data_IF_432301876110
#
_entry.id   IF_432301876110
#
_cell.length_a   1.000
_cell.length_b   1.000
_cell.length_c   1.000
_cell.angle_alpha   90.00
_cell.angle_beta   90.00
_cell.angle_gamma   90.00
#
_symmetry.space_group_name_H-M   'P 1'
#
loop_
_entity.id
_entity.type
_entity.pdbx_description
1 polymer ?
#
# COMPACT_ATOMS: atom_id res chain seq x y z
N UNK A 1 -15.69 18.27 -17.12
CA UNK A 1 -15.66 17.88 -15.63
C UNK A 1 -14.74 17.26 -15.37
N UNK A 2 -13.96 18.43 -14.81
CA UNK A 2 -11.95 17.82 -14.12
C UNK A 2 -12.65 17.19 -13.22
N UNK A 3 -12.18 15.91 -13.86
CA UNK A 3 -12.02 14.43 -12.76
C UNK A 3 -10.53 14.89 -11.32
N UNK A 4 -11.41 15.32 -10.82
CA UNK A 4 -10.03 15.77 -9.69
C UNK A 4 -9.23 14.60 -9.27
N UNK A 5 -8.43 13.89 -9.63
CA UNK A 5 -7.48 12.80 -9.40
C UNK A 5 -7.00 13.03 -7.74
N UNK A 6 -7.76 11.74 -6.89
CA UNK A 6 -7.33 11.89 -6.02
C UNK A 6 -5.73 11.74 -6.05
N UNK A 7 -5.21 12.58 -5.08
CA UNK A 7 -3.63 12.98 -4.81
C UNK A 7 -3.18 11.24 -3.99
N UNK A 8 -2.03 11.05 -4.54
CA UNK A 8 -0.82 9.72 -4.63
C UNK A 8 -1.20 9.63 -2.50
N UNK A 9 -0.34 11.13 -2.31
CA UNK A 9 -0.39 10.98 -0.79
C UNK A 9 -1.44 10.51 0.07
N UNK A 10 -2.95 11.32 -0.21
CA UNK A 10 -4.23 11.26 0.70
C UNK A 10 -4.39 9.50 0.38
N UNK A 11 -4.40 8.95 -0.60
CA UNK A 11 -4.79 7.37 -0.69
C UNK A 11 -3.57 6.70 0.44
N UNK A 12 -2.29 6.93 0.41
CA UNK A 12 -1.41 6.30 1.45
C UNK A 12 -2.09 7.07 3.07
N UNK A 13 -2.38 8.01 3.07
CA UNK A 13 -3.10 8.87 4.01
C UNK A 13 -4.23 8.08 4.81
N UNK A 14 -5.20 7.65 3.81
CA UNK A 14 -6.32 6.65 4.02
C UNK A 14 -6.38 5.46 4.25
N UNK A 15 -4.83 4.78 3.34
CA UNK A 15 -4.63 3.64 4.07
C UNK A 15 -3.94 3.54 5.30
N UNK A 16 -3.09 3.93 5.69
CA UNK A 16 -2.48 4.28 6.92
C UNK A 16 -3.36 4.36 8.22
N UNK A 17 -4.77 5.48 8.11
CA UNK A 17 -5.54 5.44 8.73
C UNK A 17 -6.56 4.46 9.16
N UNK A 18 -7.09 3.71 7.94
CA UNK A 18 -7.70 2.38 7.98
C UNK A 18 -7.12 1.11 8.26
N UNK A 19 -5.64 1.17 8.52
CA UNK A 19 -5.15 0.24 9.03
C UNK A 19 -4.17 0.61 10.89
N UNK A 20 -4.86 1.69 10.81
CA UNK A 20 -4.75 2.10 12.33
C UNK A 20 -6.29 1.25 13.18
N UNK A 21 -7.22 2.08 12.59
CA UNK A 21 -8.71 1.44 12.79
C UNK A 21 -8.42 -0.42 12.83
N UNK A 22 -7.90 -0.72 11.61
CA UNK A 22 -7.80 -2.22 12.31
C UNK A 22 -7.13 -3.09 12.63
N UNK A 23 -6.10 -2.49 13.19
CA UNK A 23 -5.09 -2.52 14.39
C UNK A 23 -5.84 -2.00 16.13
N UNK A 24 -6.67 -1.00 16.16
CA UNK A 24 -7.33 -1.15 17.08
C UNK A 24 -8.60 -2.27 17.17
N UNK A 25 -8.94 -2.63 16.28
CA UNK A 25 -10.27 -3.77 15.94
C UNK A 25 -9.23 -4.83 16.53
N UNK A 26 -8.20 -5.06 15.80
CA UNK A 26 -7.00 -6.45 16.37
C UNK A 26 -7.07 -6.75 17.75
N UNK A 27 -7.13 -5.37 19.02
CA UNK A 27 -6.61 -5.40 20.09
C UNK A 27 -8.05 -6.10 20.35
N UNK A 28 -9.01 -5.47 20.46
CA UNK A 28 -10.43 -5.90 20.63
C UNK A 28 -10.60 -7.51 20.16
N UNK A 29 -10.38 -8.05 18.98
CA UNK A 29 -10.62 -8.84 18.43
C UNK A 29 -9.46 -9.61 17.26
N UNK A 30 -8.65 -10.69 17.48
CA UNK A 30 -7.39 -10.60 16.69
C UNK A 30 -7.68 -11.39 15.21
N UNK A 31 -8.76 -12.03 15.23
CA UNK A 31 -9.14 -12.74 13.79
C UNK A 31 -9.94 -11.45 12.71
N UNK A 32 -10.34 -11.00 13.51
CA UNK A 32 -11.51 -9.57 12.70
C UNK A 32 -10.53 -8.87 12.27
N UNK A 33 -9.56 -8.45 13.30
CA UNK A 33 -8.38 -7.42 13.13
C UNK A 33 -7.42 -7.21 12.17
N UNK A 34 -7.23 -9.00 11.97
CA UNK A 34 -5.95 -9.64 10.55
C UNK A 34 -6.59 -9.21 9.73
N UNK A 35 -8.02 -9.79 9.18
CA UNK A 35 -9.12 -9.56 8.19
C UNK A 35 -9.39 -8.27 7.47
N UNK A 36 -9.23 -6.89 8.69
CA UNK A 36 -9.69 -5.56 8.36
C UNK A 36 -8.22 -5.29 8.07
N UNK A 37 -7.28 -5.90 8.44
CA UNK A 37 -5.74 -5.44 8.16
C UNK A 37 -5.18 -5.37 6.51
N UNK A 38 -5.74 -6.45 5.84
CA UNK A 38 -5.33 -6.84 4.84
C UNK A 38 -6.69 -6.06 3.25
N UNK A 39 -8.24 -6.05 4.10
CA UNK A 39 -8.91 -5.42 3.48
C UNK A 39 -8.54 -3.65 3.24
N UNK A 40 -7.81 -3.73 4.51
CA UNK A 40 -7.55 -1.67 4.45
C UNK A 40 -6.14 -1.51 3.57
N UNK A 41 -5.56 -2.56 2.66
CA UNK A 41 -4.30 -2.59 2.40
C UNK A 41 -5.33 -3.18 0.91
N UNK A 42 -6.09 -3.82 0.64
CA UNK A 42 -7.02 -3.93 -0.62
C UNK A 42 -6.59 -2.59 -1.91
N UNK A 43 -7.57 -1.53 -0.77
CA UNK A 43 -7.96 -0.23 -2.16
C UNK A 43 -6.42 0.15 -2.03
N UNK A 44 -5.53 0.16 -1.81
CA UNK A 44 -3.84 0.47 -1.90
C UNK A 44 -2.77 0.03 -2.95
N UNK A 45 -3.30 -1.09 -3.30
CA UNK A 45 -2.50 -2.44 -4.10
C UNK A 45 -3.16 -2.44 -5.05
N UNK A 46 -4.78 -1.85 -5.13
CA UNK A 46 -5.78 -2.18 -6.66
C UNK A 46 -5.43 -1.13 -7.36
N UNK A 47 -4.86 0.36 -6.34
CA UNK A 47 -4.65 1.89 -7.02
C UNK A 47 -3.32 1.58 -7.30
N UNK A 48 -2.00 0.92 -6.43
CA UNK A 48 -0.73 0.99 -7.33
C UNK A 48 -0.62 0.31 -8.60
N UNK A 49 -1.37 -0.93 -8.76
CA UNK A 49 -1.49 -1.88 -9.84
C UNK A 49 -2.27 -1.14 -10.77
N UNK A 50 -3.20 -0.16 -10.42
CA UNK A 50 -3.86 0.37 -11.77
C UNK A 50 -2.60 1.46 -11.86
N UNK A 51 -1.85 2.10 -11.06
CA UNK A 51 -1.24 3.48 -11.49
C UNK A 51 0.38 2.88 -12.51
N UNK A 52 0.41 2.01 -12.14
CA UNK A 52 1.60 1.40 -12.53
C UNK A 52 1.28 0.56 -13.80
N UNK A 53 -0.13 0.18 -14.30
CA UNK A 53 -0.27 -0.49 -15.83
C UNK A 53 -0.34 0.57 -16.54
N UNK A 54 -1.20 1.71 -15.90
CA UNK A 54 -1.65 2.85 -16.87
C UNK A 54 -0.40 3.63 -17.15
N UNK A 55 0.19 3.96 -16.57
CA UNK A 55 1.06 4.96 -16.35
C UNK A 55 2.51 4.70 -17.11
N UNK A 56 2.76 3.22 -17.30
CA UNK A 56 4.52 2.61 -17.41
C UNK A 56 4.82 3.30 -18.93
N UNK A 57 3.98 3.61 -19.52
CA UNK A 57 4.71 3.94 -21.14
C UNK A 57 5.14 5.87 -21.05
N UNK A 58 4.74 6.27 -19.57
CA UNK A 58 4.74 8.19 -20.15
C UNK A 58 6.08 8.37 -18.83
N UNK A 59 6.56 7.26 -18.11
CA UNK A 59 7.31 7.76 -17.13
C UNK A 59 8.65 6.82 -17.17
N UNK A 60 10.04 7.42 -17.46
CA UNK A 60 11.45 6.66 -17.60
C UNK A 60 11.94 7.15 -16.30
N UNK A 61 11.51 7.44 -15.27
CA UNK A 61 12.19 7.85 -14.07
C UNK A 61 12.83 6.65 -13.14
N UNK A 62 13.64 6.40 -12.47
CA UNK A 62 14.53 5.67 -11.66
C UNK A 62 13.99 5.14 -11.03
N UNK A 63 12.69 6.89 -10.20
CA UNK A 63 12.05 6.32 -9.19
C UNK A 63 10.64 5.32 -9.34
N UNK A 64 10.32 4.72 -10.65
CA UNK A 64 9.11 4.41 -10.66
C UNK A 64 9.57 2.72 -10.29
N UNK A 65 10.80 2.60 -10.72
CA UNK A 65 11.27 1.10 -10.69
C UNK A 65 11.10 0.60 -9.18
N UNK A 66 11.73 1.52 -8.49
CA UNK A 66 11.58 1.14 -7.04
C UNK A 66 10.46 1.35 -6.60
N UNK A 67 9.34 2.14 -7.08
CA UNK A 67 7.83 2.20 -6.76
C UNK A 67 7.35 0.29 -7.39
N UNK A 68 7.53 -0.05 -8.46
CA UNK A 68 7.22 -1.32 -8.76
C UNK A 68 7.73 -2.42 -7.60
N UNK A 69 8.93 -2.28 -7.63
CA UNK A 69 10.24 -3.06 -6.16
C UNK A 69 9.13 -3.06 -5.13
N UNK A 70 8.81 -1.91 -4.73
CA UNK A 70 7.96 -2.31 -3.43
C UNK A 70 6.50 -2.73 -3.54
N UNK A 71 5.36 -2.14 -4.77
CA UNK A 71 4.51 -3.24 -4.91
C UNK A 71 4.77 -4.65 -4.88
N UNK A 72 5.70 -5.05 -6.06
CA UNK A 72 6.04 -6.48 -5.78
C UNK A 72 6.31 -7.31 -4.54
N UNK A 73 6.93 -6.66 -4.02
CA UNK A 73 7.34 -6.83 -2.65
C UNK A 73 6.16 -6.76 -1.69
N UNK A 74 5.34 -5.84 -1.60
CA UNK A 74 3.85 -6.21 -1.16
C UNK A 74 3.04 -6.68 -1.48
N UNK A 75 2.64 -7.44 -2.72
CA UNK A 75 2.04 -8.31 -2.90
C UNK A 75 2.56 -9.64 -2.24
N UNK A 76 4.12 -10.01 -2.36
CA UNK A 76 4.49 -11.41 -2.43
C UNK A 76 4.04 -11.72 -0.84
N UNK A 77 4.74 -10.41 0.04
CA UNK A 77 4.67 -10.32 1.60
C UNK A 77 3.01 -10.73 1.96
N UNK A 78 2.35 -9.81 1.09
CA UNK A 78 0.53 -10.30 1.72
C UNK A 78 0.20 -11.89 1.09
N UNK A 79 1.09 -12.69 0.11
CA UNK A 79 0.50 -13.18 -0.15
C UNK A 79 1.16 -14.82 0.71
N UNK A 80 2.51 -14.55 1.07
CA UNK A 80 3.10 -15.12 1.84
C UNK A 80 2.38 -15.13 3.68
N UNK A 81 1.96 -14.08 3.39
CA UNK A 81 1.07 -13.68 5.22
C UNK A 81 -0.55 -14.91 5.12
N UNK A 82 -1.18 -14.57 3.98
CA UNK A 82 -2.29 -15.66 3.62
C UNK A 82 -1.75 -17.28 4.06
N UNK A 83 -0.57 -17.42 3.14
CA UNK A 83 -0.13 -18.99 3.18
C UNK A 83 0.16 -19.35 4.61
N UNK A 84 0.20 -18.75 5.86
CA UNK A 84 0.66 -18.64 6.93
C UNK A 84 2.00 -18.97 7.25
N UNK A 85 2.96 -18.60 6.38
CA UNK A 85 4.38 -18.52 6.46
C UNK A 85 5.48 -17.40 7.11
N UNK A 86 4.59 -16.33 6.96
CA UNK A 86 5.07 -15.10 7.73
C UNK A 86 3.71 -14.54 8.36
N UNK A 87 4.68 -13.26 9.39
CA UNK A 87 3.39 -12.46 10.04
C UNK A 87 4.15 -11.17 9.66
N UNK A 88 3.38 -10.86 8.22
CA UNK A 88 3.97 -9.75 7.38
C UNK A 88 3.17 -8.44 7.85
N UNK A 89 2.73 -8.04 8.77
CA UNK A 89 1.92 -7.05 9.04
C UNK A 89 2.57 -5.84 9.37
N UNK A 90 3.61 -5.69 10.17
CA UNK A 90 4.70 -4.47 10.35
C UNK A 90 5.59 -4.37 9.18
N UNK A 91 6.09 -5.42 8.10
CA UNK A 91 6.75 -5.18 7.23
C UNK A 91 5.81 -4.53 5.81
N UNK A 92 4.16 -4.55 5.51
CA UNK A 92 3.66 -3.86 5.05
C UNK A 92 3.31 -2.34 5.26
N UNK A 93 3.31 -2.42 6.59
CA UNK A 93 3.51 -0.86 6.97
C UNK A 93 4.66 -0.21 6.34
N UNK A 94 5.87 -1.03 7.13
CA UNK A 94 7.08 -0.28 6.73
C UNK A 94 7.41 0.05 4.90
N UNK A 95 6.23 -0.96 4.08
CA UNK A 95 6.84 -0.51 2.71
C UNK A 95 5.62 0.50 2.33
N UNK A 96 4.55 0.55 3.17
CA UNK A 96 4.14 1.72 2.89
C UNK A 96 4.64 3.15 3.19
N UNK A 97 5.18 3.08 4.47
CA UNK A 97 5.80 4.20 4.76
C UNK A 97 7.26 4.58 3.81
N UNK A 98 7.59 3.66 3.59
CA UNK A 98 8.71 3.73 2.00
C UNK A 98 8.24 4.41 0.68
N UNK A 99 7.08 4.11 0.53
CA UNK A 99 6.51 4.02 -0.49
C UNK A 99 6.01 5.64 -0.17
N UNK A 100 5.19 5.99 0.64
CA UNK A 100 4.99 7.34 1.15
C UNK A 100 6.58 8.66 1.01
N UNK A 101 7.84 8.31 1.44
CA UNK A 101 8.90 8.83 1.48
C UNK A 101 8.78 9.32 -0.30
N UNK A 102 9.10 8.28 -1.12
CA UNK A 102 8.99 8.49 -2.16
C UNK A 102 7.84 8.78 -3.10
N UNK A 103 6.52 9.14 -3.01
CA UNK A 103 5.80 9.64 -3.48
C UNK A 103 5.99 11.58 -2.67
N UNK A 104 6.81 11.58 -1.72
CA UNK A 104 7.15 13.35 -1.17
C UNK A 104 8.00 13.70 -1.82
N UNK A 105 8.93 12.45 -1.73
CA UNK A 105 10.24 13.18 -2.57
C UNK A 105 10.52 13.53 -4.01
N UNK A 106 9.79 13.05 -4.92
CA UNK A 106 9.06 13.19 -6.34
C UNK A 106 9.00 15.00 -5.95
N UNK A 107 9.15 15.58 -5.27
CA UNK A 107 9.43 17.01 -5.31
C UNK A 107 10.91 17.69 -5.32
N UNK A 108 12.13 16.95 -5.09
CA UNK A 108 13.29 17.89 -5.56
C UNK A 108 14.05 16.60 -6.58
#
# INVERSE_FOLDING_TARGET
>A
MATKRISERKIILYTAALVVLAGVVRFLHYPTGSVLFYIAFLPFILYRLYSVVKYRRYRKESLEMYRIIILAIMILSTVMNIAGWQEADFFLLFLLMIDYLLVINKRF
#
